data_IF_082417835778
#
_entry.id   IF_082417835778
#
_cell.length_a   1.000
_cell.length_b   1.000
_cell.length_c   1.000
_cell.angle_alpha   90.00
_cell.angle_beta   90.00
_cell.angle_gamma   90.00
#
_symmetry.space_group_name_H-M   'P 1'
#
loop_
_entity.id
_entity.type
_entity.pdbx_description
1 polymer ?
#
# COMPACT_ATOMS: atom_id res chain seq x y z
N UNK A 1 -11.52 20.62 -21.30
CA UNK A 1 -10.91 21.02 -19.57
C UNK A 1 -11.16 19.52 -18.90
N UNK A 2 -12.51 18.76 -19.00
CA UNK A 2 -12.72 17.63 -18.04
C UNK A 2 -11.31 16.80 -18.16
N UNK A 3 -10.75 16.38 -18.93
CA UNK A 3 -9.03 15.46 -18.86
C UNK A 3 -8.34 15.75 -17.91
N UNK A 4 -7.88 17.27 -17.89
CA UNK A 4 -6.76 17.44 -16.97
C UNK A 4 -7.14 17.86 -15.58
N UNK A 5 -8.61 17.55 -15.04
CA UNK A 5 -9.14 17.74 -14.18
C UNK A 5 -9.08 16.13 -13.59
N UNK A 6 -9.78 15.39 -14.08
CA UNK A 6 -9.86 13.71 -14.25
C UNK A 6 -7.98 13.19 -13.52
N UNK A 7 -6.80 13.34 -14.49
CA UNK A 7 -5.39 13.29 -14.40
C UNK A 7 -4.98 13.70 -13.03
N UNK A 8 -5.28 15.31 -12.40
CA UNK A 8 -5.01 15.93 -11.71
C UNK A 8 -5.11 15.29 -10.01
N UNK A 9 -6.75 14.91 -9.63
CA UNK A 9 -7.15 14.18 -8.95
C UNK A 9 -6.26 12.91 -8.81
N UNK A 10 -6.14 11.72 -10.06
CA UNK A 10 -5.05 10.81 -10.17
C UNK A 10 -3.92 10.60 -9.64
N UNK A 11 -3.51 12.12 -10.12
CA UNK A 11 -2.31 12.74 -9.06
C UNK A 11 -2.21 12.57 -7.44
N UNK A 12 -2.53 13.25 -7.35
CA UNK A 12 -2.74 13.35 -5.49
C UNK A 12 -3.39 12.30 -4.97
N UNK A 13 -4.80 11.31 -5.35
CA UNK A 13 -4.83 10.30 -5.19
C UNK A 13 -3.30 9.48 -4.91
N UNK A 14 -2.85 9.00 -6.04
CA UNK A 14 -1.63 8.20 -5.67
C UNK A 14 -0.50 8.49 -5.05
N UNK A 15 -0.24 10.33 -4.55
CA UNK A 15 0.53 10.57 -3.81
C UNK A 15 0.12 10.30 -2.51
N UNK A 16 -1.18 10.45 -2.22
CA UNK A 16 -1.79 10.38 -0.59
C UNK A 16 -1.45 8.83 -0.58
N UNK A 17 -1.96 7.80 -1.46
CA UNK A 17 -1.58 6.45 -1.31
C UNK A 17 -0.77 6.18 -1.34
N UNK A 18 0.74 6.46 -1.62
CA UNK A 18 2.14 6.43 -1.70
C UNK A 18 2.71 6.85 -0.53
N UNK A 19 2.60 7.97 0.46
CA UNK A 19 2.41 8.18 1.76
C UNK A 19 1.90 7.57 2.98
N UNK A 20 0.81 6.95 2.14
CA UNK A 20 0.26 6.16 4.05
C UNK A 20 0.55 4.94 3.50
N UNK A 21 1.00 4.26 2.12
CA UNK A 21 2.01 2.60 2.51
C UNK A 21 3.36 3.03 3.02
N UNK A 22 3.95 4.12 2.94
CA UNK A 22 5.16 4.14 3.81
C UNK A 22 4.92 4.25 5.32
N UNK A 23 4.25 4.80 5.88
CA UNK A 23 3.48 4.67 7.52
C UNK A 23 3.09 3.10 7.37
N UNK A 24 2.29 2.18 6.50
CA UNK A 24 1.85 1.27 6.72
C UNK A 24 3.30 0.26 6.70
N UNK A 25 4.59 0.18 6.00
CA UNK A 25 5.29 -0.35 5.73
C UNK A 25 5.95 0.04 7.19
N UNK A 26 6.41 1.06 7.78
CA UNK A 26 7.07 1.55 8.95
C UNK A 26 5.74 0.62 10.56
N UNK A 27 4.55 0.73 9.93
CA UNK A 27 4.20 0.20 11.22
C UNK A 27 4.27 -1.38 11.49
N UNK A 28 4.35 -2.00 10.29
CA UNK A 28 4.67 -3.69 10.03
C UNK A 28 5.59 -4.07 10.58
N UNK A 29 6.69 -3.32 10.09
CA UNK A 29 7.92 -3.51 11.11
C UNK A 29 8.43 -3.48 12.06
N UNK A 30 7.23 -2.52 12.65
CA UNK A 30 7.49 -2.34 14.20
C UNK A 30 6.45 -3.20 15.19
N UNK A 31 5.42 -3.88 14.05
CA UNK A 31 4.59 -4.52 14.63
C UNK A 31 4.50 -6.03 13.66
N UNK A 32 5.51 -6.80 14.45
CA UNK A 32 5.28 -7.87 13.11
C UNK A 32 3.83 -8.60 13.19
N UNK A 33 3.34 -8.70 14.75
CA UNK A 33 1.99 -9.66 14.74
C UNK A 33 0.58 -9.32 13.80
N UNK A 34 1.50 -8.25 13.06
CA UNK A 34 -0.28 -7.60 12.04
C UNK A 34 0.38 -8.93 11.04
N UNK A 35 1.43 -9.07 10.59
CA UNK A 35 1.49 -9.61 9.45
C UNK A 35 0.98 -11.21 8.86
N UNK A 36 0.46 -11.85 10.02
CA UNK A 36 -0.74 -12.70 9.78
C UNK A 36 -2.01 -12.35 9.04
N UNK A 37 -2.34 -11.10 9.56
CA UNK A 37 -3.74 -10.54 9.52
C UNK A 37 -3.50 -10.00 7.57
N UNK A 38 -2.01 -9.44 7.50
CA UNK A 38 -2.28 -8.90 5.84
C UNK A 38 -2.05 -10.32 5.05
N UNK A 39 -1.36 -10.97 5.19
CA UNK A 39 -1.74 -12.39 4.46
C UNK A 39 -2.58 -13.17 4.50
N UNK A 40 -3.91 -13.22 5.27
CA UNK A 40 -5.11 -13.69 5.06
C UNK A 40 -5.64 -12.61 4.47
N UNK A 41 -5.81 -11.63 4.56
CA UNK A 41 -6.10 -10.33 3.64
C UNK A 41 -6.02 -10.52 1.97
N UNK A 42 -4.80 -10.81 1.65
CA UNK A 42 -4.51 -11.04 0.92
C UNK A 42 -4.61 -12.56 0.17
N UNK A 43 -4.59 -13.77 0.89
CA UNK A 43 -4.72 -14.59 0.56
C UNK A 43 -6.81 -14.53 0.04
N UNK A 44 -7.21 -13.86 0.83
CA UNK A 44 -8.63 -13.45 0.81
C UNK A 44 -9.67 -13.10 -0.11
N UNK A 45 -8.64 -11.77 -0.53
CA UNK A 45 -8.86 -10.97 -1.68
C UNK A 45 -8.60 -11.56 -2.77
N UNK A 46 -7.22 -12.55 -2.97
CA UNK A 46 -7.14 -13.34 -4.69
C UNK A 46 -8.54 -14.65 -4.48
N UNK A 47 -8.22 -15.15 -3.36
CA UNK A 47 -9.34 -15.95 -3.26
C UNK A 47 -11.05 -15.67 -4.06
N UNK A 48 -11.49 -14.63 -3.50
CA UNK A 48 -12.70 -13.79 -4.17
C UNK A 48 -12.56 -13.12 -5.15
N UNK A 49 -11.83 -13.12 -6.05
CA UNK A 49 -11.18 -12.96 -7.51
C UNK A 49 -11.47 -11.47 -7.23
N UNK A 50 -11.12 -10.54 -6.42
CA UNK A 50 -10.65 -9.00 -6.05
C UNK A 50 -9.49 -8.73 -6.63
N UNK A 51 -8.63 -9.64 -6.91
CA UNK A 51 -6.89 -9.29 -7.18
C UNK A 51 -6.76 -10.22 -8.68
N UNK A 52 -6.21 -9.94 -9.44
CA UNK A 52 -6.05 -10.43 -10.60
C UNK A 52 -4.34 -11.16 -9.78
N UNK A 53 -4.06 -12.59 -10.54
CA UNK A 53 -3.20 -13.44 -10.26
C UNK A 53 -1.49 -12.26 -10.29
N UNK A 54 -1.67 -11.17 -11.38
CA UNK A 54 -0.15 -10.42 -11.04
C UNK A 54 -0.27 -9.87 -9.96
N UNK A 55 -1.38 -9.20 -9.37
CA UNK A 55 -1.36 -8.31 -8.52
C UNK A 55 -0.94 -9.11 -6.57
N UNK A 56 -1.71 -10.24 -6.96
CA UNK A 56 -1.07 -11.58 -6.02
C UNK A 56 -0.17 -11.63 -5.58
N UNK A 57 0.89 -11.92 -7.29
CA UNK A 57 2.38 -12.67 -6.89
C UNK A 57 2.74 -11.26 -6.89
N UNK A 58 2.57 -9.88 -6.79
CA UNK A 58 3.54 -9.12 -6.72
C UNK A 58 3.55 -9.07 -5.36
N UNK A 59 2.26 -8.74 -4.49
CA UNK A 59 2.00 -8.41 -2.96
C UNK A 59 2.79 -9.79 -2.44
N UNK A 60 2.85 -10.71 -3.22
CA UNK A 60 3.63 -11.58 -2.09
C UNK A 60 5.34 -11.68 -2.18
N UNK A 61 5.67 -10.86 -3.33
CA UNK A 61 7.10 -10.50 -3.65
C UNK A 61 7.71 -9.05 -3.06
N UNK A 62 7.01 -8.34 -2.25
CA UNK A 62 6.73 -7.00 -1.36
C UNK A 62 6.96 -8.03 -0.10
N UNK A 63 5.39 -8.72 0.48
CA UNK A 63 5.95 -8.93 1.51
C UNK A 63 6.63 -10.05 2.02
N UNK A 64 7.52 -10.73 1.35
CA UNK A 64 8.32 -11.93 1.28
C UNK A 64 10.14 -10.87 2.11
N UNK A 65 9.79 -9.30 1.69
CA UNK A 65 11.02 -8.31 2.21
C UNK A 65 10.76 -8.15 3.34
N UNK A 66 9.60 -8.53 4.41
CA UNK A 66 9.85 -7.83 5.33
C UNK A 66 10.33 -8.00 6.28
N UNK A 67 11.74 -9.26 6.14
CA UNK A 67 12.80 -9.47 7.19
C UNK A 67 13.44 -8.24 6.91
N UNK A 68 13.84 -7.42 5.59
CA UNK A 68 14.62 -6.73 5.43
C UNK A 68 14.38 -5.37 4.98
N UNK A 69 14.28 -4.53 6.23
CA UNK A 69 13.45 -3.22 6.48
C UNK A 69 13.48 -1.91 5.03
N UNK A 70 14.54 -2.48 4.87
CA UNK A 70 14.79 -1.42 4.01
C UNK A 70 14.70 -1.85 2.30
N UNK A 71 14.49 -3.07 1.99
CA UNK A 71 13.67 -3.21 0.97
C UNK A 71 12.48 -3.59 0.76
N UNK A 72 11.94 -3.67 1.79
CA UNK A 72 10.91 -4.20 1.89
C UNK A 72 9.89 -2.35 1.98
N UNK A 73 10.43 -1.16 2.80
CA UNK A 73 9.72 -0.02 2.48
C UNK A 73 10.02 0.59 1.36
N UNK A 74 11.42 0.33 0.08
CA UNK A 74 11.31 1.08 -1.11
C UNK A 74 10.46 0.01 -2.38
N UNK A 75 10.04 -1.34 -1.90
CA UNK A 75 9.10 -2.03 -2.20
C UNK A 75 7.93 -1.46 -2.81
N UNK A 76 7.17 -0.97 -1.21
CA UNK A 76 5.81 -0.55 -0.67
C UNK A 76 5.93 1.07 -1.40
N UNK A 77 7.05 1.81 -1.23
CA UNK A 77 7.30 3.19 -1.85
C UNK A 77 7.60 3.00 -3.30
N UNK A 78 7.98 2.17 -3.89
CA UNK A 78 8.17 2.50 -5.15
C UNK A 78 7.12 3.21 -6.17
N UNK A 79 7.76 4.18 -6.91
CA UNK A 79 7.35 5.02 -8.08
C UNK A 79 6.84 4.99 -9.83
N UNK A 80 7.34 3.24 -9.79
CA UNK A 80 6.81 2.77 -11.08
C UNK A 80 5.14 2.37 -11.63
N UNK A 81 5.13 2.70 -12.63
CA UNK A 81 3.55 2.83 -13.10
C UNK A 81 2.98 1.25 -12.47
N UNK A 82 3.90 0.03 -12.10
CA UNK A 82 3.42 -1.00 -11.63
C UNK A 82 2.61 -1.09 -9.66
N UNK A 83 3.83 -0.45 -9.30
CA UNK A 83 3.88 -0.70 -8.04
C UNK A 83 2.47 0.40 -7.98
N UNK A 84 2.68 1.96 -8.66
CA UNK A 84 1.31 2.39 -8.20
C UNK A 84 0.20 2.16 -8.88
N UNK A 85 0.08 0.97 -9.68
CA UNK A 85 -1.00 0.90 -9.90
C UNK A 85 -1.39 -0.64 -8.69
N UNK A 86 -0.43 -1.12 -8.19
CA UNK A 86 -0.49 -2.47 -7.47
C UNK A 86 -1.24 -1.24 -5.99
N UNK A 87 -0.73 -0.37 -5.83
CA UNK A 87 -1.04 0.94 -3.84
C UNK A 87 -2.88 0.83 -4.43
N UNK A 88 -2.98 1.33 -5.69
CA UNK A 88 -4.68 1.64 -5.80
C UNK A 88 -5.64 0.62 -5.32
N UNK A 89 -4.85 -1.11 -5.59
CA UNK A 89 -5.77 -2.28 -5.30
C UNK A 89 -4.93 -2.95 -3.70
N UNK A 90 -4.88 -1.94 -2.91
CA UNK A 90 -3.92 -2.20 -1.48
C UNK A 90 -4.83 -3.26 -1.11
N UNK A 91 -4.22 -4.08 -0.50
CA UNK A 91 -4.60 -5.23 0.79
C UNK A 91 -4.04 -4.89 2.53
N UNK A 92 -3.93 -3.64 2.77
CA UNK A 92 -3.88 -3.54 3.89
C UNK A 92 -5.36 -2.63 4.58
N UNK A 93 -5.89 -3.10 4.74
CA UNK A 93 -7.06 -2.93 5.44
C UNK A 93 -7.41 -3.00 6.63
N UNK A 94 -7.23 -1.81 7.39
CA UNK A 94 -7.20 -2.04 8.91
C UNK A 94 -5.96 -2.17 9.93
N UNK A 95 -5.13 -1.57 8.80
CA UNK A 95 -3.52 -1.93 9.13
C UNK A 95 -3.40 -0.51 10.25
N UNK A 96 -3.81 1.08 9.53
CA UNK A 96 -3.60 2.18 10.05
C UNK A 96 -5.43 2.02 10.56
N UNK A 97 -5.57 2.57 11.74
CA UNK A 97 -6.30 3.26 12.71
C UNK A 97 -6.69 4.66 11.60
N UNK A 98 -8.03 5.60 12.23
CA UNK A 98 -8.34 6.54 11.67
C UNK A 98 -6.96 7.60 11.89
N UNK A 99 -6.59 7.28 13.32
CA UNK A 99 -5.93 8.84 13.70
C UNK A 99 -4.39 8.19 12.84
N UNK A 100 -3.57 7.01 13.11
CA UNK A 100 -3.02 6.91 12.28
C UNK A 100 -2.61 7.76 10.98
N UNK A 101 -3.53 7.05 9.96
CA UNK A 101 -4.21 7.93 8.51
C UNK A 101 -4.03 9.34 8.93
N UNK A 102 -5.17 9.74 9.65
CA UNK A 102 -4.73 11.51 9.59
C UNK A 102 -3.58 12.15 10.00
N UNK A 103 -2.63 11.28 10.79
CA UNK A 103 -1.22 11.86 11.18
C UNK A 103 -0.40 11.79 9.93
N UNK A 104 -0.65 10.80 9.56
CA UNK A 104 0.47 9.96 8.14
C UNK A 104 -0.18 11.32 6.65
N UNK A 105 -1.33 11.26 6.91
CA UNK A 105 -1.58 13.02 5.41
C UNK A 105 -1.20 13.89 6.16
N UNK A 106 -1.45 14.09 7.72
CA UNK A 106 -0.74 15.58 8.17
C UNK A 106 0.69 15.70 7.41
N UNK A 107 1.82 14.69 7.56
CA UNK A 107 2.88 14.73 7.61
C UNK A 107 3.01 14.95 5.84
N UNK A 108 2.32 14.50 5.16
CA UNK A 108 2.32 15.08 3.18
C UNK A 108 2.08 16.46 3.46
N UNK A 109 1.27 17.21 4.24
CA UNK A 109 1.00 18.57 3.71
C UNK A 109 1.90 19.69 4.76
N UNK A 110 2.59 19.10 5.58
CA UNK A 110 3.56 19.96 6.20
C UNK A 110 5.19 20.30 5.34
#
# INVERSE_FOLDING_TARGET
>A
MVYHHKKYQQQEADKRSLCLHECIAHKLLAESDLMPRVIETLEQRYQQKLLSYGAYINWQVILAQVDTPSQFIAAMTATDKTTTALRRKTIFVGILNEKERSDCLAALFE
#
